data_IF_292571160616
#
_entry.id   IF_292571160616
#
_cell.length_a   1.000
_cell.length_b   1.000
_cell.length_c   1.000
_cell.angle_alpha   90.00
_cell.angle_beta   90.00
_cell.angle_gamma   90.00
#
_symmetry.space_group_name_H-M   'P 1'
#
loop_
_entity.id
_entity.type
_entity.pdbx_description
1 polymer ?
#
# COMPACT_ATOMS: atom_id res chain seq x y z
N UNK A 1 30.01 29.71 37.59
CA UNK A 1 29.00 29.65 37.03
C UNK A 1 28.52 28.68 36.53
N UNK A 2 27.29 28.35 37.65
CA UNK A 2 26.22 27.43 37.37
C UNK A 2 25.31 27.37 36.31
N UNK A 3 25.53 26.86 35.08
CA UNK A 3 24.25 26.93 33.90
C UNK A 3 23.36 26.18 35.11
N UNK A 4 21.93 26.46 34.87
CA UNK A 4 21.18 26.33 35.42
C UNK A 4 20.17 25.04 34.83
N UNK A 5 20.65 23.92 35.23
CA UNK A 5 19.78 22.32 34.67
C UNK A 5 18.33 22.21 34.82
N UNK A 6 18.02 23.20 35.54
CA UNK A 6 16.70 22.68 35.65
C UNK A 6 15.59 23.44 34.43
N UNK A 7 16.26 24.59 33.83
CA UNK A 7 15.60 25.36 32.76
C UNK A 7 15.83 24.62 31.27
N UNK A 8 17.06 23.60 31.08
CA UNK A 8 17.36 22.66 29.90
C UNK A 8 16.74 21.19 30.15
N UNK A 9 16.15 20.89 30.97
CA UNK A 9 15.22 20.41 31.65
C UNK A 9 14.10 20.08 31.36
N UNK A 10 13.51 21.63 31.23
CA UNK A 10 12.13 21.76 31.00
C UNK A 10 12.49 21.97 29.37
N UNK A 11 13.17 22.70 28.31
CA UNK A 11 13.49 22.68 27.21
C UNK A 11 13.27 21.74 26.54
N UNK A 12 14.08 20.67 27.18
CA UNK A 12 13.99 19.36 26.41
C UNK A 12 12.58 18.36 26.62
N UNK A 13 11.91 18.49 27.20
CA UNK A 13 10.70 18.25 27.95
C UNK A 13 9.33 18.84 27.06
N UNK A 14 9.52 20.36 26.07
CA UNK A 14 8.49 20.52 25.23
C UNK A 14 9.06 20.29 24.27
N UNK A 15 10.29 19.74 23.73
CA UNK A 15 10.57 19.15 22.50
C UNK A 15 10.10 18.11 22.25
N UNK A 16 10.01 17.09 23.20
CA UNK A 16 9.73 15.90 22.80
C UNK A 16 7.75 15.91 22.98
N UNK A 17 7.22 16.82 23.23
CA UNK A 17 5.66 17.07 23.45
C UNK A 17 5.64 17.62 22.12
N UNK A 18 6.21 18.00 21.23
CA UNK A 18 6.24 18.71 20.19
C UNK A 18 6.30 17.42 19.11
N UNK A 19 6.97 17.01 19.15
CA UNK A 19 7.08 15.49 18.20
C UNK A 19 6.14 14.64 17.81
N UNK A 20 5.53 14.52 19.18
CA UNK A 20 4.46 13.19 19.16
C UNK A 20 2.97 14.01 18.88
N UNK A 21 2.95 15.09 18.84
CA UNK A 21 1.98 15.79 18.53
C UNK A 21 1.77 15.60 16.76
N UNK A 22 3.27 16.30 15.89
CA UNK A 22 2.96 16.14 14.43
C UNK A 22 3.00 14.72 14.31
N UNK A 23 3.64 13.33 14.65
CA UNK A 23 3.62 12.41 14.05
C UNK A 23 1.60 11.57 14.31
N UNK A 24 0.65 12.42 15.30
CA UNK A 24 -0.37 11.86 15.76
C UNK A 24 -1.35 12.53 14.75
N UNK A 25 -1.05 14.00 14.13
CA UNK A 25 -1.59 14.56 12.84
C UNK A 25 -1.69 14.01 12.09
N UNK A 26 -0.44 13.13 11.19
CA UNK A 26 0.00 12.92 9.93
C UNK A 26 -0.91 11.44 9.65
N UNK A 27 -1.11 10.33 11.01
CA UNK A 27 -1.80 9.75 11.22
C UNK A 27 -3.07 9.44 10.59
N UNK A 28 -3.81 10.94 11.82
CA UNK A 28 -5.03 10.94 11.30
C UNK A 28 -5.50 11.72 9.97
N UNK A 29 -4.74 12.69 9.57
CA UNK A 29 -5.15 13.02 8.15
C UNK A 29 -5.12 11.66 6.84
N UNK A 30 -4.11 11.01 7.13
CA UNK A 30 -3.74 9.56 6.05
C UNK A 30 -5.38 8.71 6.54
N UNK A 31 -5.81 8.81 7.83
CA UNK A 31 -6.72 8.06 8.18
C UNK A 31 -8.50 8.77 7.41
N UNK A 32 -8.62 10.18 7.66
CA UNK A 32 -9.26 10.47 6.96
C UNK A 32 -9.98 10.32 5.30
N UNK A 33 -8.10 10.70 4.71
CA UNK A 33 -8.13 10.14 3.36
C UNK A 33 -8.32 8.76 2.76
N UNK A 34 -7.97 8.17 3.95
CA UNK A 34 -8.40 6.42 3.10
C UNK A 34 -9.91 6.22 3.68
N UNK A 35 -10.36 6.72 4.46
CA UNK A 35 -12.11 6.23 4.61
C UNK A 35 -12.78 7.31 3.81
N UNK A 36 -12.41 8.19 2.88
CA UNK A 36 -13.37 8.81 2.01
C UNK A 36 -12.85 8.18 0.78
N UNK A 37 -12.26 7.24 0.64
CA UNK A 37 -11.28 6.43 -0.65
C UNK A 37 -12.25 5.29 -1.11
N UNK A 38 -12.59 4.84 -1.84
CA UNK A 38 -13.70 3.52 -2.65
C UNK A 38 -12.85 3.24 -3.42
N UNK A 39 -12.53 3.67 -4.59
CA UNK A 39 -11.55 3.13 -5.69
C UNK A 39 -10.42 4.05 -5.89
N UNK A 40 -9.57 3.29 -7.19
CA UNK A 40 -8.36 4.18 -7.54
C UNK A 40 -8.18 3.16 -8.69
N UNK A 41 -7.70 4.03 -9.68
CA UNK A 41 -6.79 4.12 -10.91
C UNK A 41 -5.34 4.41 -10.80
N UNK A 42 -4.28 3.65 -11.30
CA UNK A 42 -3.07 3.69 -10.98
C UNK A 42 -2.32 3.17 -11.72
N UNK A 43 -1.25 3.56 -12.45
CA UNK A 43 0.04 2.75 -12.93
C UNK A 43 1.01 2.46 -11.58
N UNK A 44 1.63 1.43 -12.16
CA UNK A 44 2.85 0.90 -11.12
C UNK A 44 3.93 0.38 -11.54
N UNK A 45 5.12 0.76 -10.90
CA UNK A 45 6.19 -0.07 -11.43
C UNK A 45 6.54 -0.88 -9.72
N UNK A 46 6.84 -2.40 -10.42
CA UNK A 46 6.89 -3.16 -9.01
C UNK A 46 8.47 -3.98 -9.37
N UNK A 47 9.28 -4.05 -8.38
CA UNK A 47 10.57 -4.97 -8.48
C UNK A 47 10.64 -5.78 -7.68
N UNK A 48 10.90 -7.01 -8.05
CA UNK A 48 10.81 -8.20 -7.62
C UNK A 48 11.94 -8.44 -7.70
N UNK A 49 13.28 -8.89 -6.54
CA UNK A 49 14.52 -9.65 -6.47
C UNK A 49 15.27 -9.30 -8.28
N UNK A 50 15.24 -7.97 -7.80
CA UNK A 50 16.20 -7.44 -9.85
C UNK A 50 15.43 -7.09 -10.85
N UNK A 51 14.07 -7.97 -10.96
CA UNK A 51 13.39 -7.98 -12.16
C UNK A 51 12.28 -7.16 -11.63
N UNK A 52 12.42 -5.62 -12.78
CA UNK A 52 11.17 -4.72 -12.88
C UNK A 52 9.67 -4.99 -14.02
N UNK A 53 8.99 -5.25 -12.81
CA UNK A 53 7.47 -5.66 -14.05
C UNK A 53 6.54 -3.85 -13.93
N UNK A 54 6.18 -3.45 -14.99
CA UNK A 54 4.82 -1.86 -14.75
C UNK A 54 3.84 -2.37 -15.57
N UNK A 55 2.86 -1.63 -15.03
CA UNK A 55 1.27 -2.10 -15.53
C UNK A 55 0.33 -0.72 -15.05
N UNK A 56 -1.15 -1.30 -15.47
CA UNK A 56 -1.91 -0.11 -14.81
C UNK A 56 -2.97 -1.19 -13.86
N UNK A 57 -3.78 -0.51 -12.67
CA UNK A 57 -4.63 -1.30 -12.26
C UNK A 57 -5.70 -0.33 -11.81
N UNK A 58 -6.85 -1.19 -11.31
CA UNK A 58 -7.99 -0.82 -10.99
C UNK A 58 -8.14 -1.41 -9.64
N UNK A 59 -8.18 -0.61 -8.64
CA UNK A 59 -8.52 -1.00 -7.13
C UNK A 59 -9.84 -0.48 -6.49
N UNK A 60 -10.50 -1.55 -6.41
CA UNK A 60 -11.97 -0.73 -5.66
C UNK A 60 -12.17 -1.80 -4.22
N UNK A 61 -12.47 -1.00 -3.48
CA UNK A 61 -12.53 -1.67 -1.81
C UNK A 61 -13.49 -1.64 -1.64
N UNK A 62 -13.58 -3.12 -0.76
CA UNK A 62 -13.19 -3.98 0.14
C UNK A 62 -12.35 -4.92 -1.08
N UNK A 63 -11.05 -5.28 -1.15
CA UNK A 63 -10.69 -6.89 -2.33
C UNK A 63 -10.59 -6.99 -3.25
N UNK A 64 -10.72 -6.11 -4.11
CA UNK A 64 -11.23 -6.10 -5.84
C UNK A 64 -9.79 -5.20 -6.00
N UNK A 65 -8.94 -5.94 -6.98
CA UNK A 65 -7.72 -5.64 -8.17
C UNK A 65 -8.28 -6.21 -9.54
N UNK A 66 -7.45 -5.43 -9.86
CA UNK A 66 -7.36 -6.18 -11.52
C UNK A 66 -6.36 -5.12 -12.32
N UNK A 67 -5.39 -6.08 -12.78
CA UNK A 67 -3.30 -5.06 -13.33
C UNK A 67 -3.72 -5.94 -14.40
N UNK A 68 -3.34 -5.11 -15.20
CA UNK A 68 -2.59 -5.29 -16.55
C UNK A 68 -1.45 -4.75 -16.90
N UNK A 69 -0.67 -5.90 -16.90
CA UNK A 69 1.25 -5.94 -17.24
C UNK A 69 1.52 -5.05 -18.15
N UNK A 70 2.40 -4.40 -18.30
CA UNK A 70 2.77 -3.97 -19.72
C UNK A 70 4.08 -4.99 -20.11
N UNK A 71 3.78 -6.64 -20.69
CA UNK A 71 4.66 -7.16 -21.05
C UNK A 71 4.25 -8.15 -21.86
N UNK A 72 5.42 -8.99 -22.69
CA UNK A 72 4.83 -9.39 -24.03
C UNK A 72 3.72 -10.68 -23.36
N UNK A 73 3.87 -11.62 -22.45
CA UNK A 73 2.96 -12.43 -22.20
C UNK A 73 1.61 -11.64 -22.21
N UNK A 74 1.33 -10.39 -22.11
CA UNK A 74 -0.02 -9.88 -21.57
C UNK A 74 -0.56 -10.22 -20.40
N UNK A 75 0.27 -10.36 -19.10
CA UNK A 75 -0.52 -11.06 -18.06
C UNK A 75 -1.60 -9.82 -17.49
N UNK A 76 -2.27 -10.36 -17.41
CA UNK A 76 -3.54 -10.08 -16.24
C UNK A 76 -3.34 -10.57 -14.97
N UNK A 77 -3.66 -9.66 -14.02
CA UNK A 77 -3.70 -10.08 -12.36
C UNK A 77 -5.45 -9.90 -11.84
N UNK A 78 -5.98 -11.01 -11.42
CA UNK A 78 -7.50 -10.36 -11.11
C UNK A 78 -7.85 -10.99 -9.76
N UNK A 79 -8.08 -9.50 -8.74
CA UNK A 79 -8.34 -10.29 -7.60
C UNK A 79 -9.93 -10.17 -7.21
N UNK A 80 -10.36 -10.74 -6.19
CA UNK A 80 -11.75 -10.84 -6.10
C UNK A 80 -11.98 -11.64 -4.81
N UNK A 81 -12.25 -11.06 -3.47
CA UNK A 81 -11.99 -11.07 -2.09
C UNK A 81 -10.53 -12.10 -1.92
N UNK A 82 -10.94 -13.19 -1.87
CA UNK A 82 -9.69 -14.30 -1.28
C UNK A 82 -9.29 -15.25 -2.71
N UNK A 83 -9.61 -14.87 -3.82
CA UNK A 83 -9.22 -15.50 -5.17
C UNK A 83 -8.70 -14.78 -6.43
N UNK A 84 -7.30 -15.03 -6.56
CA UNK A 84 -6.55 -14.51 -6.95
C UNK A 84 -6.38 -15.30 -8.22
N UNK A 85 -6.67 -14.82 -9.47
CA UNK A 85 -6.05 -15.33 -11.10
C UNK A 85 -5.07 -14.37 -11.72
N UNK A 86 -4.08 -15.01 -12.49
CA UNK A 86 -3.17 -14.44 -13.30
C UNK A 86 -3.31 -15.45 -14.68
N UNK A 87 -3.59 -14.46 -15.68
CA UNK A 87 -3.80 -14.90 -17.03
C UNK A 87 -2.87 -14.27 -17.69
N UNK A 88 -2.21 -15.18 -18.66
CA UNK A 88 -1.01 -14.85 -19.92
C UNK A 88 -1.96 -14.96 -20.85
N UNK A 89 -2.49 -14.05 -21.06
CA UNK A 89 -3.25 -13.78 -22.38
C UNK A 89 -2.56 -14.37 -23.55
N UNK A 90 -1.59 -13.94 -24.34
CA UNK A 90 -0.82 -14.72 -25.08
C UNK A 90 -1.01 -16.00 -25.45
N UNK A 91 -0.78 -16.79 -24.32
CA UNK A 91 -0.73 -18.21 -24.28
C UNK A 91 -2.08 -18.64 -24.07
N UNK A 92 -3.11 -17.83 -23.30
CA UNK A 92 -4.22 -18.40 -23.10
C UNK A 92 -4.91 -19.42 -22.01
N UNK A 93 -3.49 -19.09 -20.90
CA UNK A 93 -3.28 -19.68 -19.91
C UNK A 93 -3.10 -18.86 -18.23
N UNK A 94 -4.71 -19.56 -17.77
CA UNK A 94 -5.11 -18.85 -16.42
C UNK A 94 -4.33 -19.78 -15.15
N UNK A 95 -3.77 -19.15 -14.53
CA UNK A 95 -3.32 -20.02 -12.92
C UNK A 95 -4.40 -19.15 -11.98
N UNK A 96 -4.43 -19.83 -10.17
CA UNK A 96 -5.62 -19.79 -9.48
C UNK A 96 -4.84 -20.10 -8.23
N UNK A 97 -4.67 -19.22 -7.77
CA UNK A 97 -4.13 -18.97 -6.29
C UNK A 97 -4.55 -18.18 -4.82
N UNK A 98 -4.80 -19.14 -4.22
CA UNK A 98 -5.66 -18.56 -3.13
C UNK A 98 -4.14 -17.47 -1.93
N UNK A 99 -5.41 -16.44 -2.25
CA UNK A 99 -4.32 -15.09 -1.55
C UNK A 99 -4.63 -14.99 -0.16
N UNK A 100 -5.37 -15.92 0.75
CA UNK A 100 -5.66 -15.32 2.39
C UNK A 100 -4.21 -15.42 3.03
N UNK A 101 -3.08 -16.32 2.33
CA UNK A 101 -1.96 -15.81 3.19
C UNK A 101 -0.94 -14.53 2.51
N UNK A 102 -1.13 -14.02 1.71
CA UNK A 102 -0.33 -12.95 1.07
C UNK A 102 -0.82 -12.10 2.07
N UNK A 103 0.47 -11.22 2.03
CA UNK A 103 0.87 -9.74 3.21
C UNK A 103 0.04 -8.87 2.28
N UNK A 104 -0.09 -9.21 0.93
CA UNK A 104 -0.54 -8.18 0.13
C UNK A 104 -1.85 -8.17 0.45
N UNK A 105 -2.76 -8.85 0.60
CA UNK A 105 -4.19 -8.60 1.55
C UNK A 105 -4.40 -7.48 2.30
N UNK A 106 -3.42 -6.83 3.05
CA UNK A 106 -3.14 -5.90 3.37
C UNK A 106 -3.24 -4.85 2.88
N UNK A 107 -3.16 -4.43 2.01
CA UNK A 107 -3.27 -3.11 1.22
C UNK A 107 -4.48 -3.23 0.42
N UNK A 108 -4.93 -4.19 -0.21
CA UNK A 108 -6.66 -4.14 -0.41
C UNK A 108 -7.80 -4.48 0.33
N UNK A 109 -7.67 -4.11 1.54
CA UNK A 109 -8.56 -4.16 2.69
C UNK A 109 -8.17 -2.86 3.37
N UNK A 110 -9.24 -1.59 3.65
CA UNK A 110 -9.00 -0.27 3.58
C UNK A 110 -8.88 -0.40 5.49
N UNK A 111 -9.95 -1.56 6.38
CA UNK A 111 -9.35 -1.41 7.54
C UNK A 111 -7.80 -2.11 7.91
N UNK A 112 -7.28 -2.72 7.04
CA UNK A 112 -5.88 -3.25 7.61
C UNK A 112 -4.65 -2.05 6.96
N UNK A 113 -5.03 -0.95 6.03
CA UNK A 113 -4.47 -0.37 6.31
C UNK A 113 -4.51 0.85 6.38
N UNK A 114 -5.82 0.75 7.46
CA UNK A 114 -6.21 1.76 8.57
C UNK A 114 -5.21 1.54 9.85
N UNK A 115 -5.10 -0.17 10.51
CA UNK A 115 -4.43 -0.67 11.35
C UNK A 115 -3.11 -0.14 11.42
N UNK A 116 -2.07 -0.29 9.72
CA UNK A 116 -0.90 -0.20 9.20
C UNK A 116 -0.55 1.40 9.76
N UNK A 117 -2.11 1.97 9.81
CA UNK A 117 -2.31 3.60 9.85
C UNK A 117 -1.65 3.83 11.29
N UNK A 118 -2.24 3.32 12.13
CA UNK A 118 -2.60 3.38 13.60
C UNK A 118 -1.10 3.11 14.19
N UNK A 119 -0.96 1.52 14.26
CA UNK A 119 -0.36 0.88 14.75
C UNK A 119 1.33 0.77 14.17
N UNK A 120 1.49 1.42 12.94
CA UNK A 120 3.02 1.23 12.45
C UNK A 120 3.49 2.52 12.74
N UNK A 121 4.78 2.31 13.04
CA UNK A 121 6.12 2.70 13.10
C UNK A 121 6.04 4.30 11.85
N UNK A 122 6.29 5.41 12.31
CA UNK A 122 6.18 6.37 11.32
C UNK A 122 7.31 7.41 11.49
N UNK A 123 7.78 7.18 9.85
CA UNK A 123 9.37 7.62 9.68
C UNK A 123 8.82 9.16 8.88
N UNK A 124 9.44 9.97 8.99
CA UNK A 124 9.23 11.43 7.75
C UNK A 124 9.89 11.74 7.46
N UNK A 125 10.30 12.10 5.94
CA UNK A 125 11.09 12.94 4.75
C UNK A 125 10.51 14.05 4.25
N UNK A 126 10.66 14.86 4.01
CA UNK A 126 9.74 15.83 2.90
C UNK A 126 9.51 15.89 2.30
N UNK A 127 9.39 14.50 1.49
CA UNK A 127 8.73 14.38 0.16
C UNK A 127 7.58 12.74 0.74
N UNK A 128 8.06 11.84 1.63
CA UNK A 128 7.18 10.73 1.90
C UNK A 128 7.20 10.88 3.55
N UNK A 129 5.63 9.77 4.05
CA UNK A 129 5.53 9.43 5.22
C UNK A 129 5.69 8.28 4.71
N UNK A 130 6.59 7.89 5.73
CA UNK A 130 6.97 5.74 5.97
C UNK A 130 6.10 5.48 7.06
N UNK A 131 5.52 4.23 6.33
CA UNK A 131 4.78 3.57 7.88
C UNK A 131 5.27 2.30 8.15
N UNK A 132 5.61 2.14 9.06
CA UNK A 132 6.58 0.16 9.50
C UNK A 132 5.67 -0.22 10.13
N UNK A 133 5.10 -1.64 9.25
CA UNK A 133 3.84 -2.08 10.33
C UNK A 133 4.91 -3.70 10.71
N UNK A 134 5.00 -4.13 11.99
CA UNK A 134 6.12 -5.06 12.23
C UNK A 134 4.77 -6.25 12.60
N UNK A 135 3.92 -6.97 11.96
CA UNK A 135 3.14 -8.05 12.59
C UNK A 135 3.77 -9.42 11.80
N UNK A 136 3.16 -10.51 11.66
CA UNK A 136 3.33 -11.83 11.21
C UNK A 136 4.38 -11.52 9.86
N UNK A 137 4.58 -10.27 9.20
CA UNK A 137 5.02 -10.68 7.98
C UNK A 137 5.79 -8.98 8.19
N UNK A 138 6.36 -8.40 8.16
CA UNK A 138 6.95 -6.58 7.93
C UNK A 138 6.54 -6.41 6.71
N UNK A 139 5.30 -5.20 6.54
CA UNK A 139 5.28 -4.49 6.00
C UNK A 139 5.59 -3.05 5.70
N UNK A 140 5.76 -2.25 4.91
CA UNK A 140 6.42 -1.06 4.91
C UNK A 140 5.36 0.00 3.48
N UNK A 141 4.48 0.72 4.08
CA UNK A 141 3.71 1.63 3.50
C UNK A 141 4.08 3.17 3.51
N UNK A 142 3.78 3.48 1.84
CA UNK A 142 4.32 4.87 1.69
C UNK A 142 3.03 5.41 1.36
N UNK A 143 3.36 7.01 1.59
CA UNK A 143 2.31 7.87 1.23
C UNK A 143 2.99 9.27 1.10
N UNK A 144 2.24 10.02 -0.02
CA UNK A 144 3.11 11.35 -0.68
C UNK A 144 2.74 12.44 0.53
N UNK A 145 3.29 12.92 1.18
CA UNK A 145 3.41 13.75 2.12
C UNK A 145 2.53 15.10 2.02
N UNK A 146 2.52 15.23 1.11
CA UNK A 146 1.81 16.30 0.25
C UNK A 146 -0.17 16.49 -0.04
N UNK A 147 0.21 15.51 -0.47
CA UNK A 147 -1.28 14.73 -1.12
C UNK A 147 -1.76 13.80 -0.25
N UNK A 148 -0.92 13.43 0.87
CA UNK A 148 -1.39 11.86 1.48
C UNK A 148 -1.91 10.64 0.81
N UNK A 149 -1.45 10.46 -0.38
CA UNK A 149 -1.71 9.60 -1.46
C UNK A 149 -1.34 8.23 -1.30
N UNK A 150 -1.21 7.36 -1.35
CA UNK A 150 -0.65 5.79 -1.08
C UNK A 150 0.42 5.96 -2.79
N UNK A 151 1.73 5.49 -1.96
CA UNK A 151 2.88 5.67 -3.14
C UNK A 151 3.44 4.90 -3.40
N UNK A 152 3.31 3.54 -2.77
CA UNK A 152 3.57 2.05 -2.14
C UNK A 152 3.66 1.38 -1.22
N UNK A 153 4.24 0.13 -1.38
CA UNK A 153 4.80 -0.75 -0.49
C UNK A 153 5.73 -1.52 -0.74
N UNK A 154 6.48 -2.05 0.44
CA UNK A 154 7.48 -3.01 0.27
C UNK A 154 6.76 -4.21 1.38
N UNK A 155 6.56 -5.49 0.66
CA UNK A 155 6.83 -6.54 1.65
C UNK A 155 7.93 -7.77 0.86
N UNK A 156 7.49 -8.56 2.63
CA UNK A 156 8.16 -10.23 1.73
C UNK A 156 7.41 -11.11 1.78
N UNK A 157 7.30 -11.73 0.02
CA UNK A 157 6.35 -12.72 0.36
C UNK A 157 6.54 -14.02 1.40
N UNK A 158 5.68 -14.76 0.85
CA UNK A 158 5.81 -16.23 1.66
C UNK A 158 7.25 -17.02 1.07
N UNK A 159 7.72 -16.74 -0.10
CA UNK A 159 8.79 -17.51 -0.56
C UNK A 159 10.11 -16.21 -0.66
N UNK A 160 9.88 -15.64 0.49
CA UNK A 160 10.69 -14.83 1.19
C UNK A 160 12.09 -13.70 -0.25
N UNK A 161 10.62 -13.78 -1.11
CA UNK A 161 11.10 -12.46 -2.25
C UNK A 161 10.59 -11.23 -1.92
N UNK A 162 11.51 -10.20 -1.94
CA UNK A 162 11.25 -8.86 -1.78
C UNK A 162 10.67 -8.23 -3.02
N UNK A 163 9.67 -7.52 -2.40
CA UNK A 163 8.36 -6.88 -3.44
C UNK A 163 8.23 -5.45 -3.06
N UNK A 164 9.09 -4.67 -3.65
CA UNK A 164 9.01 -3.07 -3.47
C UNK A 164 8.14 -2.65 -4.97
N UNK A 165 6.84 -2.26 -4.41
CA UNK A 165 6.03 -1.83 -5.48
C UNK A 165 5.51 0.00 -5.25
N UNK A 166 5.50 0.64 -6.42
CA UNK A 166 5.49 1.81 -6.38
C UNK A 166 4.23 2.17 -7.33
N UNK A 167 3.34 3.26 -6.87
CA UNK A 167 2.35 3.57 -7.94
C UNK A 167 2.18 4.92 -7.87
N UNK A 168 1.44 5.38 -9.05
CA UNK A 168 1.02 7.05 -9.22
C UNK A 168 -0.60 6.62 -9.51
N UNK A 169 -1.65 7.55 -8.56
CA UNK A 169 -2.74 7.46 -8.59
C UNK A 169 -3.17 8.64 -9.71
N UNK A 170 -4.13 7.84 -11.44
CA UNK A 170 -4.66 8.20 -12.21
C UNK A 170 -5.83 9.04 -11.70
N UNK A 171 -6.83 8.10 -10.86
CA UNK A 171 -8.25 8.74 -11.00
C UNK A 171 -8.67 7.70 -9.60
N UNK A 172 -9.41 8.67 -8.89
CA UNK A 172 -9.94 8.44 -7.20
C UNK A 172 -11.68 8.48 -7.56
N UNK A 173 -11.97 7.34 -6.51
CA UNK A 173 -13.32 6.90 -6.34
C UNK A 173 -14.47 7.24 -7.66
N UNK A 174 -14.04 6.49 -8.73
CA UNK A 174 -14.83 6.03 -9.90
C UNK A 174 -15.09 4.90 -9.97
N UNK A 175 -16.19 4.72 -10.46
CA UNK A 175 -17.33 3.77 -10.58
C UNK A 175 -16.83 2.69 -11.75
N UNK A 176 -16.62 2.00 -11.02
CA UNK A 176 -16.15 0.77 -12.76
C UNK A 176 -17.47 0.20 -13.10
N UNK A 177 -17.00 -0.51 -14.19
CA UNK A 177 -18.49 -1.54 -14.70
C UNK A 177 -18.07 -2.57 -13.87
N UNK A 178 -19.80 -2.93 -14.11
CA UNK A 178 -19.95 -4.48 -13.57
C UNK A 178 -19.22 -5.66 -14.45
N UNK A 179 -18.92 -6.16 -13.68
CA UNK A 179 -17.63 -7.65 -14.04
C UNK A 179 -16.32 -7.10 -14.17
N UNK A 180 -15.95 -6.15 -13.79
CA UNK A 180 -14.69 -5.79 -14.24
C UNK A 180 -13.30 -6.51 -13.63
N UNK A 181 -13.88 -7.12 -12.22
CA UNK A 181 -13.52 -7.92 -10.96
C UNK A 181 -13.50 -9.58 -11.35
N UNK A 182 -14.13 -9.89 -12.13
CA UNK A 182 -14.88 -11.11 -12.59
C UNK A 182 -13.70 -12.31 -12.65
N UNK A 183 -13.39 -13.08 -11.76
CA UNK A 183 -12.35 -14.13 -12.12
C UNK A 183 -12.85 -15.03 -13.86
N UNK A 184 -11.59 -15.03 -14.45
CA UNK A 184 -12.06 -15.88 -15.03
C UNK A 184 -12.31 -17.42 -14.80
N UNK A 185 -13.52 -18.33 -15.79
CA UNK A 185 -13.77 -18.93 -15.24
C UNK A 185 -12.53 -20.12 -15.64
N UNK A 186 -12.34 -21.54 -14.54
CA UNK A 186 -11.94 -22.46 -14.87
C UNK A 186 -11.99 -23.36 -16.13
N UNK A 187 -11.61 -23.82 -17.16
CA UNK A 187 -12.06 -24.34 -18.05
C UNK A 187 -11.74 -26.21 -18.55
#
# INVERSE_FOLDING_TARGET
MLVNVKFFRKIFLVFILLSVNLSANEKRQITKQLNSLNSIEFTFDQLINGKTEKGSCLLEFPGKLKCNYFDDKKKELVINNKRLAITQKRYNKTYYYPISKSPFLNILYKDKLLEIVQSGELELTDQIIKLIYLDNNAITVFFDRKTLDLKGWKIIDQYNNNINFSLNIIAKNDIFKEGTFTIPKIN
#
